data_IF_807534006771
#
_entry.id   IF_807534006771
#
_cell.length_a   1.000
_cell.length_b   1.000
_cell.length_c   1.000
_cell.angle_alpha   90.00
_cell.angle_beta   90.00
_cell.angle_gamma   90.00
#
_symmetry.space_group_name_H-M   'P 1'
#
loop_
_entity.id
_entity.type
_entity.pdbx_description
1 polymer ?
#
# COMPACT_ATOMS: atom_id res chain seq x y z
N UNK A 1 46.25 7.64 -10.07
CA UNK A 1 45.96 6.34 -9.70
C UNK A 1 45.27 6.53 -8.11
N UNK A 2 44.97 8.20 -7.71
CA UNK A 2 44.30 8.04 -6.58
C UNK A 2 42.96 8.35 -6.54
N UNK A 3 42.32 8.57 -7.79
CA UNK A 3 40.55 8.66 -8.24
C UNK A 3 40.30 7.17 -8.76
N UNK A 4 41.26 6.11 -8.85
CA UNK A 4 40.62 5.43 -9.36
C UNK A 4 39.96 4.01 -7.97
N UNK A 5 41.11 4.23 -6.91
CA UNK A 5 40.76 3.54 -5.41
C UNK A 5 39.68 3.85 -4.84
N UNK A 6 39.26 5.11 -5.24
CA UNK A 6 38.01 5.59 -4.32
C UNK A 6 36.35 5.07 -4.76
N UNK A 7 36.40 5.00 -6.28
CA UNK A 7 35.28 4.60 -7.24
C UNK A 7 35.11 2.77 -6.96
N UNK A 8 36.20 1.87 -6.94
CA UNK A 8 36.35 0.47 -6.40
C UNK A 8 35.62 0.55 -4.72
N UNK A 9 36.13 0.94 -3.56
CA UNK A 9 35.66 1.13 -2.62
C UNK A 9 34.10 1.39 -2.29
N UNK A 10 33.84 2.62 -3.01
CA UNK A 10 32.23 2.66 -3.13
C UNK A 10 31.43 1.59 -3.80
N UNK A 11 31.72 0.81 -4.83
CA UNK A 11 31.58 -0.30 -5.32
C UNK A 11 31.02 -1.39 -4.54
N UNK A 12 32.57 -2.11 -3.91
CA UNK A 12 32.47 -2.73 -2.75
C UNK A 12 31.82 -2.50 -1.23
N UNK A 13 31.29 -1.00 -1.16
CA UNK A 13 30.36 -1.03 -0.25
C UNK A 13 29.11 -1.38 -0.52
N UNK A 14 28.85 -0.76 -1.65
CA UNK A 14 27.06 -1.05 -1.55
C UNK A 14 26.90 -2.73 -2.06
N UNK A 15 27.85 -3.56 -3.02
CA UNK A 15 27.91 -4.90 -3.22
C UNK A 15 27.57 -5.56 -1.67
N UNK A 16 28.67 -5.05 -0.81
CA UNK A 16 28.38 -5.57 0.96
C UNK A 16 27.31 -5.17 1.50
N UNK A 17 26.66 -3.61 0.88
CA UNK A 17 25.19 -3.94 2.05
C UNK A 17 24.33 -4.64 1.22
N UNK A 18 24.27 -5.11 -0.15
CA UNK A 18 23.66 -6.10 -0.93
C UNK A 18 23.93 -7.59 0.11
N UNK A 19 24.90 -7.76 0.42
CA UNK A 19 25.16 -8.99 0.47
C UNK A 19 25.19 -9.11 2.25
N UNK A 20 24.35 -8.74 2.99
CA UNK A 20 23.93 -8.48 4.05
C UNK A 20 22.74 -8.72 4.14
N UNK A 21 21.64 -8.71 3.23
CA UNK A 21 20.86 -9.26 2.77
C UNK A 21 20.49 -10.72 2.62
N UNK A 22 20.94 -11.37 3.34
CA UNK A 22 21.05 -12.55 3.74
C UNK A 22 20.11 -13.82 3.58
N UNK A 23 18.84 -13.09 3.48
CA UNK A 23 17.59 -13.55 3.24
C UNK A 23 16.84 -13.70 2.29
N UNK A 24 16.81 -12.37 1.54
CA UNK A 24 16.16 -12.31 0.27
C UNK A 24 16.91 -13.11 -0.63
N UNK A 25 16.92 -14.66 -1.09
CA UNK A 25 16.90 -15.28 -1.96
C UNK A 25 15.45 -14.45 -3.32
N UNK A 26 15.84 -13.58 -3.41
CA UNK A 26 14.96 -12.92 -4.43
C UNK A 26 16.07 -13.04 -5.76
N UNK A 27 15.70 -13.95 -6.65
CA UNK A 27 16.62 -13.93 -7.86
C UNK A 27 16.71 -12.65 -8.62
N UNK A 28 17.50 -11.64 -7.95
CA UNK A 28 18.26 -10.51 -9.05
C UNK A 28 18.88 -10.69 -9.91
N UNK A 29 18.26 -11.02 -11.18
CA UNK A 29 19.44 -11.14 -12.31
C UNK A 29 20.97 -10.17 -12.28
N UNK A 30 22.41 -10.99 -12.09
CA UNK A 30 23.35 -10.82 -11.24
C UNK A 30 24.06 -9.93 -12.72
N UNK A 31 23.91 -9.35 -13.52
CA UNK A 31 24.39 -8.53 -14.74
C UNK A 31 23.72 -7.23 -14.97
N UNK A 32 23.14 -6.55 -14.38
CA UNK A 32 22.76 -5.08 -14.52
C UNK A 32 23.09 -4.08 -14.15
N UNK A 33 24.09 -3.54 -13.84
CA UNK A 33 23.88 -1.80 -13.21
C UNK A 33 23.16 -0.50 -13.60
N UNK A 34 21.89 -0.76 -13.49
CA UNK A 34 20.90 0.23 -14.56
C UNK A 34 21.60 1.68 -13.81
N UNK A 35 21.59 2.21 -15.16
CA UNK A 35 21.73 3.65 -14.83
C UNK A 35 20.65 4.16 -14.39
N UNK A 36 20.80 5.58 -13.38
CA UNK A 36 19.45 6.40 -12.56
C UNK A 36 18.30 6.15 -13.34
N UNK A 37 18.07 6.26 -15.22
CA UNK A 37 17.07 6.12 -15.76
C UNK A 37 16.38 4.92 -15.95
N UNK A 38 17.66 3.72 -15.63
CA UNK A 38 16.79 2.29 -15.70
C UNK A 38 16.36 2.29 -14.21
N UNK A 39 17.23 2.67 -12.90
CA UNK A 39 16.64 2.72 -11.93
C UNK A 39 14.91 2.78 -11.45
N UNK A 40 14.54 4.32 -11.96
CA UNK A 40 13.47 4.78 -11.72
C UNK A 40 12.29 3.88 -12.41
N UNK A 41 12.91 3.05 -13.81
CA UNK A 41 11.80 2.02 -14.85
C UNK A 41 12.14 0.87 -13.42
N UNK A 42 12.78 0.14 -12.70
CA UNK A 42 12.42 -1.07 -11.66
C UNK A 42 12.67 -0.56 -10.99
N UNK A 43 12.03 1.09 -10.58
CA UNK A 43 11.23 0.93 -9.31
C UNK A 43 9.86 0.50 -8.48
N UNK A 44 9.22 0.57 -10.28
CA UNK A 44 8.03 -0.36 -9.81
C UNK A 44 7.69 -1.80 -10.15
N UNK A 45 8.85 -2.61 -10.51
CA UNK A 45 9.48 -3.81 -10.49
C UNK A 45 9.65 -4.35 -8.75
N UNK A 46 10.62 -3.45 -8.28
CA UNK A 46 10.65 -3.39 -6.83
C UNK A 46 9.40 -3.24 -6.14
N UNK A 47 9.01 -2.64 -6.01
CA UNK A 47 7.71 -2.20 -5.83
C UNK A 47 6.47 -3.62 -5.52
N UNK A 48 6.32 -4.12 -7.09
CA UNK A 48 5.50 -5.35 -7.36
C UNK A 48 5.93 -6.69 -6.51
N UNK A 49 7.50 -6.67 -6.50
CA UNK A 49 7.85 -7.52 -5.58
C UNK A 49 7.73 -7.28 -3.96
N UNK A 50 7.83 -6.07 -3.23
CA UNK A 50 7.01 -5.78 -2.08
C UNK A 50 5.79 -6.16 -2.04
N UNK A 51 5.03 -6.09 -2.83
CA UNK A 51 3.60 -6.13 -2.79
C UNK A 51 3.38 -8.48 -3.04
N UNK A 52 4.04 -8.69 -3.64
CA UNK A 52 4.33 -10.18 -3.25
C UNK A 52 4.49 -10.53 -2.33
N UNK A 53 5.57 -10.14 -1.54
CA UNK A 53 6.21 -10.13 -0.01
C UNK A 53 4.79 -10.15 1.06
N UNK A 54 3.64 -9.36 0.67
CA UNK A 54 2.98 -8.86 1.56
C UNK A 54 2.00 -10.00 1.08
N UNK A 55 1.19 -10.87 0.69
CA UNK A 55 0.85 -11.85 -0.12
C UNK A 55 1.09 -12.92 0.58
N UNK A 56 2.77 -13.25 0.64
CA UNK A 56 3.60 -14.64 1.55
C UNK A 56 3.63 -14.23 3.13
N UNK A 57 3.28 -13.07 3.78
CA UNK A 57 3.43 -12.52 4.79
C UNK A 57 4.61 -12.29 5.29
N UNK A 58 5.61 -11.81 4.34
CA UNK A 58 6.80 -11.67 4.73
C UNK A 58 6.97 -9.96 4.64
N UNK A 59 6.26 -9.49 5.95
CA UNK A 59 5.62 -8.31 6.37
C UNK A 59 6.88 -7.32 6.38
N UNK A 60 8.36 -7.82 6.98
CA UNK A 60 9.53 -6.74 7.14
C UNK A 60 10.11 -6.92 5.69
N UNK A 61 9.94 -7.42 5.29
CA UNK A 61 11.01 -8.09 3.60
C UNK A 61 10.09 -7.02 2.91
N UNK A 62 8.74 -7.31 2.79
CA UNK A 62 8.60 -6.43 1.87
C UNK A 62 8.31 -5.21 2.14
N UNK A 63 8.39 -4.17 3.60
CA UNK A 63 8.68 -2.67 3.93
C UNK A 63 9.59 -1.94 3.94
N UNK A 64 11.31 -3.29 3.60
CA UNK A 64 12.31 -2.67 2.98
C UNK A 64 11.99 -2.46 1.83
N UNK A 65 12.02 -3.36 0.72
CA UNK A 65 11.62 -3.17 -0.54
C UNK A 65 10.70 -2.11 -1.50
N UNK A 66 9.27 -2.09 -0.52
CA UNK A 66 8.98 -0.69 -0.64
C UNK A 66 9.44 0.77 -0.32
N UNK A 67 10.43 0.88 1.11
CA UNK A 67 11.21 2.08 1.23
C UNK A 67 11.98 2.48 0.02
N UNK A 68 12.95 1.25 -0.26
CA UNK A 68 13.65 1.38 -1.53
C UNK A 68 12.50 1.75 -2.96
N UNK A 69 11.67 0.93 -3.23
CA UNK A 69 11.09 1.47 -4.43
C UNK A 69 10.54 3.08 -4.48
N UNK A 70 10.16 3.52 -2.82
CA UNK A 70 9.98 5.16 -2.45
C UNK A 70 10.98 5.70 -3.26
N UNK A 71 12.29 5.66 -2.40
CA UNK A 71 13.55 6.20 -2.45
C UNK A 71 14.52 6.31 -3.79
N UNK A 72 13.89 5.22 -4.89
CA UNK A 72 14.38 5.33 -6.18
C UNK A 72 13.22 6.49 -7.11
N UNK A 73 11.83 6.19 -6.50
CA UNK A 73 10.55 7.03 -7.56
C UNK A 73 10.20 7.49 -6.07
N UNK A 74 10.22 8.90 -5.95
CA UNK A 74 9.20 9.43 -4.95
C UNK A 74 7.74 10.14 -5.26
N UNK A 75 7.57 9.75 -7.03
CA UNK A 75 6.76 10.70 -7.71
C UNK A 75 5.84 10.30 -8.17
N UNK A 76 6.00 8.41 -8.33
CA UNK A 76 4.79 7.00 -7.80
C UNK A 76 3.61 6.87 -6.94
N UNK A 77 2.64 7.19 -7.18
CA UNK A 77 1.64 6.96 -6.13
C UNK A 77 1.37 5.93 -6.08
N UNK A 78 1.79 4.80 -6.52
CA UNK A 78 1.98 3.71 -6.72
C UNK A 78 2.97 2.67 -5.28
N UNK A 79 3.90 3.49 -5.97
CA UNK A 79 5.25 2.71 -4.80
C UNK A 79 4.48 3.38 -3.29
N UNK A 80 3.99 4.64 -2.86
CA UNK A 80 3.51 5.47 -1.84
C UNK A 80 2.44 4.16 -1.55
N UNK A 81 1.59 4.21 -2.48
CA UNK A 81 0.40 2.98 -1.69
C UNK A 81 0.72 1.84 -1.00
N UNK A 82 2.21 1.01 -2.04
CA UNK A 82 2.57 -0.43 -1.62
C UNK A 82 3.36 -0.01 -0.29
N UNK A 83 4.04 0.95 -0.45
CA UNK A 83 4.65 1.52 1.01
C UNK A 83 3.50 1.44 2.03
N UNK A 84 2.42 2.24 2.32
CA UNK A 84 1.39 2.47 2.85
C UNK A 84 1.22 0.59 3.50
N UNK A 85 0.58 0.15 2.33
CA UNK A 85 0.16 -1.16 2.53
C UNK A 85 1.06 -2.24 3.47
N UNK A 86 2.76 -1.98 3.53
CA UNK A 86 3.68 -2.88 3.96
C UNK A 86 3.77 -2.40 5.16
N UNK A 87 3.39 -1.41 5.12
CA UNK A 87 3.50 -0.45 6.90
C UNK A 87 2.48 -0.76 8.00
N UNK A 88 0.95 -1.13 6.92
CA UNK A 88 -0.33 -1.46 7.82
C UNK A 88 -0.04 -2.66 8.88
N UNK A 89 0.32 -4.06 7.36
CA UNK A 89 1.15 -4.90 8.07
C UNK A 89 1.58 -5.24 8.89
N UNK A 90 2.78 -4.62 8.81
CA UNK A 90 3.48 -3.97 9.64
C UNK A 90 3.01 -3.57 11.11
N UNK A 91 2.02 -3.15 10.99
CA UNK A 91 0.83 -2.61 12.21
C UNK A 91 1.74 -0.70 12.05
N UNK A 92 2.56 -0.22 11.50
CA UNK A 92 3.03 1.11 11.57
C UNK A 92 2.14 2.24 11.58
N UNK A 93 0.64 2.45 11.70
CA UNK A 93 0.04 2.58 11.35
C UNK A 93 -0.11 4.31 11.06
N UNK A 94 0.68 5.15 11.72
CA UNK A 94 0.97 6.60 11.48
C UNK A 94 1.71 6.76 10.71
N UNK A 95 3.15 6.18 9.93
CA UNK A 95 3.68 6.09 8.89
C UNK A 95 2.90 5.58 7.52
N UNK A 96 1.87 4.72 7.95
CA UNK A 96 0.95 4.25 6.65
C UNK A 96 0.78 5.33 6.34
N UNK A 97 -0.58 6.59 7.07
CA UNK A 97 -1.05 7.15 7.51
C UNK A 97 -0.07 8.61 5.94
N UNK A 98 1.16 8.96 6.65
CA UNK A 98 2.17 9.46 6.12
C UNK A 98 2.11 9.41 4.55
N UNK A 99 2.41 7.54 4.15
CA UNK A 99 2.51 7.28 2.73
C UNK A 99 1.12 7.42 2.29
N UNK A 100 0.38 7.23 2.57
CA UNK A 100 -0.53 7.81 1.68
C UNK A 100 -1.17 8.75 1.82
N UNK A 101 -0.84 9.82 2.64
CA UNK A 101 -1.23 11.10 2.37
C UNK A 101 0.11 11.59 1.45
N UNK A 102 1.00 11.18 1.16
CA UNK A 102 1.81 11.43 -0.43
C UNK A 102 1.27 10.72 -1.51
N UNK A 103 0.99 9.83 -1.13
CA UNK A 103 0.33 9.10 -2.49
C UNK A 103 -0.77 9.81 -2.54
N UNK A 104 -1.79 10.39 -1.63
CA UNK A 104 -3.07 11.20 -2.10
C UNK A 104 -2.42 13.26 -2.72
N UNK A 105 -1.52 13.52 -2.40
CA UNK A 105 -1.02 13.99 -2.92
C UNK A 105 -0.48 14.62 -4.46
N UNK A 106 0.19 13.05 -4.61
CA UNK A 106 0.35 13.04 -6.12
C UNK A 106 -0.63 12.79 -6.90
N UNK A 107 -1.81 11.87 -7.01
CA UNK A 107 -2.72 11.23 -7.37
C UNK A 107 -3.83 11.15 -6.64
N UNK A 108 -4.95 12.27 -6.30
CA UNK A 108 -5.99 12.50 -5.26
C UNK A 108 -7.39 11.67 -6.17
N UNK A 109 -7.27 10.85 -7.08
CA UNK A 109 -8.49 10.09 -8.13
C UNK A 109 -8.10 8.50 -7.47
N UNK A 110 -7.57 8.26 -6.66
CA UNK A 110 -7.10 6.77 -6.32
C UNK A 110 -7.82 6.66 -5.33
N UNK A 111 -8.90 5.51 -5.08
CA UNK A 111 -9.87 5.12 -4.73
C UNK A 111 -9.18 4.43 -3.41
N UNK A 112 -8.20 3.24 -3.91
CA UNK A 112 -7.95 2.51 -3.27
C UNK A 112 -7.12 3.08 -1.65
N UNK A 113 -6.47 4.39 -2.41
CA UNK A 113 -6.02 5.07 -0.96
C UNK A 113 -6.93 5.67 0.06
N UNK A 114 -8.24 5.90 -0.48
CA UNK A 114 -9.03 6.13 0.50
C UNK A 114 -9.46 4.69 1.18
N UNK A 115 -9.57 3.53 0.55
CA UNK A 115 -9.94 2.33 2.02
C UNK A 115 -8.69 2.29 2.18
N UNK A 116 -7.79 2.28 1.81
CA UNK A 116 -6.28 2.12 2.77
C UNK A 116 -6.52 3.40 3.79
N UNK A 117 -6.55 4.67 3.46
CA UNK A 117 -6.87 5.24 4.85
C UNK A 117 -8.06 4.86 5.99
N UNK A 118 -9.00 4.47 5.31
CA UNK A 118 -9.95 3.89 6.02
C UNK A 118 -9.70 2.38 6.76
N UNK A 119 -9.26 1.88 6.35
CA UNK A 119 -8.85 0.84 7.18
C UNK A 119 -7.95 0.97 8.30
N UNK A 120 -6.79 1.90 8.47
CA UNK A 120 -5.97 2.41 9.24
C UNK A 120 -6.53 3.19 10.51
N UNK A 121 -7.94 4.17 9.68
CA UNK A 121 -8.51 5.05 10.46
C UNK A 121 -9.31 3.99 11.57
N UNK A 122 -9.75 2.92 10.90
CA UNK A 122 -10.43 1.93 11.96
C UNK A 122 -9.69 1.01 12.68
N UNK A 123 -8.46 0.73 12.47
CA UNK A 123 -7.18 -0.43 12.99
C UNK A 123 -7.02 0.93 14.41
N UNK A 124 -6.69 2.32 14.36
CA UNK A 124 -7.10 3.17 15.52
C UNK A 124 -8.20 3.78 16.06
N UNK A 125 -9.05 3.16 15.85
CA UNK A 125 -10.86 3.52 16.99
C UNK A 125 -10.97 4.83 16.33
N UNK A 126 -10.30 5.44 14.98
CA UNK A 126 -10.69 6.89 14.57
C UNK A 126 -12.17 6.70 13.47
N UNK A 127 -13.24 6.30 14.37
CA UNK A 127 -14.22 5.92 13.15
C UNK A 127 -14.66 6.77 12.59
N UNK A 128 -15.08 8.12 12.67
CA UNK A 128 -15.30 9.03 11.90
C UNK A 128 -14.37 9.93 10.99
N UNK A 129 -13.27 9.49 10.84
CA UNK A 129 -12.22 9.84 9.54
C UNK A 129 -12.45 8.45 8.79
N UNK A 130 -12.58 6.87 9.29
CA UNK A 130 -12.54 5.69 8.32
C UNK A 130 -13.49 6.47 7.29
N UNK A 131 -14.66 6.78 7.67
CA UNK A 131 -16.29 6.82 7.52
C UNK A 131 -15.97 7.97 6.22
N UNK A 132 -15.52 9.22 6.57
CA UNK A 132 -15.17 10.35 5.65
C UNK A 132 -14.40 9.67 4.38
N UNK A 133 -12.99 8.78 4.74
CA UNK A 133 -12.01 8.33 4.11
C UNK A 133 -13.28 7.38 3.12
N UNK A 134 -13.74 6.42 3.31
CA UNK A 134 -14.83 5.68 2.68
C UNK A 134 -15.78 6.13 1.71
N UNK A 135 -16.22 7.20 2.34
CA UNK A 135 -17.31 8.41 1.34
C UNK A 135 -16.63 8.99 0.20
N UNK A 136 -15.23 9.35 0.40
CA UNK A 136 -14.33 9.62 -0.74
C UNK A 136 -14.17 8.65 -1.36
N UNK A 137 -14.21 7.58 -1.02
CA UNK A 137 -13.21 6.32 -2.13
C UNK A 137 -14.33 5.87 -3.04
N UNK A 138 -15.50 5.66 -2.32
CA UNK A 138 -17.16 5.34 -3.51
C UNK A 138 -17.10 6.51 -4.30
N UNK A 139 -17.06 7.97 -3.92
CA UNK A 139 -17.44 8.59 -5.07
C UNK A 139 -16.34 8.46 -5.90
N UNK A 140 -15.20 7.52 -5.56
CA UNK A 140 -14.10 7.43 -6.72
C UNK A 140 -14.98 6.28 -7.63
N UNK A 141 -15.12 5.23 -6.49
CA UNK A 141 -15.41 3.91 -7.08
C UNK A 141 -16.67 3.49 -6.61
N UNK A 142 -17.97 4.31 -7.39
CA UNK A 142 -19.55 3.75 -6.59
C UNK A 142 -20.03 2.39 -6.82
N UNK A 143 -18.93 1.27 -7.72
CA UNK A 143 -19.59 -0.03 -7.39
C UNK A 143 -19.15 -0.88 -7.06
N UNK A 144 -17.97 -0.43 -5.59
CA UNK A 144 -16.82 -1.25 -4.79
C UNK A 144 -17.81 -1.31 -3.70
N UNK A 145 -18.45 -2.82 -4.04
CA UNK A 145 -18.93 -3.48 -2.89
C UNK A 145 -18.46 -3.63 -1.77
N UNK A 146 -17.43 -3.98 -1.52
CA UNK A 146 -16.69 -4.78 -0.73
C UNK A 146 -16.42 -3.11 0.36
N UNK A 147 -15.91 -1.94 -0.28
CA UNK A 147 -16.51 -0.37 0.65
C UNK A 147 -17.43 0.38 1.11
N UNK A 148 -18.93 -0.28 0.54
CA UNK A 148 -20.09 0.14 0.65
C UNK A 148 -20.54 -0.92 2.03
N UNK A 149 -20.08 -1.86 1.83
CA UNK A 149 -20.18 -2.64 3.15
C UNK A 149 -19.34 -2.74 4.44
N UNK A 150 -18.37 -2.60 3.91
CA UNK A 150 -17.85 -1.60 4.84
C UNK A 150 -18.31 -0.18 5.48
N UNK A 151 -18.47 0.22 5.05
CA UNK A 151 -19.78 1.49 5.44
C UNK A 151 -21.27 1.16 6.09
N UNK A 152 -21.36 0.54 5.37
CA UNK A 152 -22.66 -0.37 6.21
C UNK A 152 -22.33 -0.60 7.47
N UNK A 153 -21.24 -1.56 7.88
CA UNK A 153 -20.67 -1.87 9.53
C UNK A 153 -20.54 -0.53 10.13
N UNK A 154 -19.88 0.67 9.70
CA UNK A 154 -20.00 1.88 10.32
C UNK A 154 -20.77 1.96 10.62
N UNK A 155 -21.90 2.29 10.06
CA UNK A 155 -23.47 2.76 9.89
C UNK A 155 -24.21 2.03 11.35
N UNK A 156 -23.45 0.81 10.91
CA UNK A 156 -23.93 -0.19 12.02
C UNK A 156 -23.62 0.13 13.47
N UNK A 157 -22.29 0.06 13.58
CA UNK A 157 -21.77 0.20 14.73
C UNK A 157 -22.26 1.89 15.45
N UNK A 158 -22.86 2.60 14.43
CA UNK A 158 -23.38 3.69 15.29
C UNK A 158 -24.62 3.97 15.32
N UNK A 159 -24.86 2.07 15.47
CA UNK A 159 -26.79 1.87 15.72
C UNK A 159 -27.81 2.43 14.60
N UNK A 160 -27.13 3.31 13.61
CA UNK A 160 -27.95 3.59 12.15
C UNK A 160 -28.17 2.49 11.64
N UNK A 161 -29.16 1.61 12.08
CA UNK A 161 -29.99 0.59 10.97
C UNK A 161 -30.40 0.73 10.11
N UNK A 162 -31.09 1.77 9.52
CA UNK A 162 -31.51 2.18 8.13
C UNK A 162 -30.76 2.67 7.04
N UNK A 163 -29.93 3.10 7.19
CA UNK A 163 -28.69 3.23 6.32
C UNK A 163 -27.72 2.08 6.34
N UNK A 164 -27.33 1.12 7.53
CA UNK A 164 -26.77 0.25 7.13
C UNK A 164 -27.22 -0.68 6.28
N UNK A 165 -28.70 -1.30 6.23
CA UNK A 165 -29.74 -2.09 5.54
C UNK A 165 -29.42 -1.51 4.41
N UNK A 166 -29.60 -0.18 3.87
CA UNK A 166 -29.40 0.08 2.19
C UNK A 166 -28.00 -0.04 2.23
N UNK A 167 -27.28 0.38 2.53
CA UNK A 167 -25.98 -0.06 2.11
C UNK A 167 -25.30 -1.29 1.79
N UNK A 168 -25.73 -2.63 2.94
CA UNK A 168 -25.99 -4.13 2.71
C UNK A 168 -26.65 -3.90 1.20
N UNK A 169 -27.43 -3.86 1.70
CA UNK A 169 -28.58 -3.65 -0.47
C UNK A 169 -27.56 -3.44 -1.26
N UNK A 170 -27.51 -2.30 -1.39
CA UNK A 170 -26.61 -1.78 -1.80
C UNK A 170 -25.03 -2.77 -2.57
N UNK A 171 -24.66 -2.93 -1.85
CA UNK A 171 -23.62 -4.23 -1.74
C UNK A 171 -23.65 -5.28 -2.65
N UNK A 172 -24.98 -5.91 -1.84
CA UNK A 172 -25.68 -7.09 -2.72
C UNK A 172 -25.94 -6.92 -3.87
N UNK A 173 -26.31 -6.44 -4.16
CA UNK A 173 -27.33 -5.74 -5.39
C UNK A 173 -26.34 -5.76 -6.83
N UNK A 174 -25.06 -4.78 -6.22
CA UNK A 174 -23.40 -4.95 -7.42
C UNK A 174 -22.54 -6.63 -7.25
N UNK A 175 -22.74 -7.37 -6.26
CA UNK A 175 -22.66 -8.53 -6.26
C UNK A 175 -23.29 -9.81 -5.52
N UNK A 176 -24.30 -10.41 -6.00
CA UNK A 176 -25.27 -11.04 -5.19
C UNK A 176 -24.83 -12.05 -4.14
N UNK A 177 -23.32 -12.89 -4.60
CA UNK A 177 -22.68 -13.84 -3.94
C UNK A 177 -22.22 -13.35 -2.51
N UNK A 178 -22.11 -11.69 -2.66
CA UNK A 178 -21.14 -11.35 -1.31
C UNK A 178 -21.90 -12.26 0.00
N UNK A 179 -21.50 -13.28 0.40
CA UNK A 179 -22.28 -13.77 1.78
C UNK A 179 -22.38 -13.00 3.12
N UNK A 180 -20.92 -11.83 3.23
CA UNK A 180 -20.77 -11.08 4.47
C UNK A 180 -21.68 -9.96 4.26
N UNK A 181 -22.01 -9.74 3.30
CA UNK A 181 -23.49 -8.54 3.50
C UNK A 181 -24.59 -9.39 3.40
N UNK A 182 -24.93 -10.54 3.02
CA UNK A 182 -26.35 -11.24 3.35
C UNK A 182 -26.36 -11.56 4.92
N UNK A 183 -25.73 -12.01 5.62
CA UNK A 183 -25.41 -12.26 7.12
C UNK A 183 -25.31 -11.54 7.84
N UNK A 184 -25.49 -10.36 7.56
CA UNK A 184 -25.60 -8.51 8.54
C UNK A 184 -26.93 -7.98 8.27
#
# INVERSE_FOLDING_TARGET
MKKFFKKTIWISLICFYFFQIERVRAIVPYYYFPTIKNLQKQSLYIGKNAYQLLYFGQYEDSLNLAKLAVKINAKDEKLWLILAEAQIANKKYKNALNSLNKAEQINSNISEIYFAKSNVYLKISEQTKAKIALEKGIKIEPNNHKAIFQLGNIFLMEKNYLEAIKLFDKSIKIKPDFWQAINN
#
